data_IF_652049153545
#
_entry.id   IF_652049153545
#
_cell.length_a   1.000
_cell.length_b   1.000
_cell.length_c   1.000
_cell.angle_alpha   90.00
_cell.angle_beta   90.00
_cell.angle_gamma   90.00
#
_symmetry.space_group_name_H-M   'P 1'
#
loop_
_entity.id
_entity.type
_entity.pdbx_description
1 polymer ?
#
# COMPACT_ATOMS: atom_id res chain seq x y z
N UNK A 1 29.26 -21.29 -47.62
CA UNK A 1 29.23 -20.99 -46.46
C UNK A 1 29.12 -20.39 -45.33
N UNK A 2 29.87 -19.27 -45.67
CA UNK A 2 30.61 -18.43 -44.20
C UNK A 2 29.49 -17.09 -44.86
N UNK A 3 28.46 -17.25 -45.62
CA UNK A 3 27.39 -16.05 -45.80
C UNK A 3 26.27 -16.82 -45.26
N UNK A 4 26.24 -17.72 -45.04
CA UNK A 4 24.94 -18.62 -44.08
C UNK A 4 25.39 -18.57 -42.44
N UNK A 5 26.71 -18.79 -42.02
CA UNK A 5 26.80 -18.74 -40.26
C UNK A 5 26.61 -17.12 -39.99
N UNK A 6 26.79 -15.96 -40.95
CA UNK A 6 26.46 -14.45 -40.74
C UNK A 6 25.20 -14.46 -40.43
N UNK A 7 24.35 -14.74 -41.10
CA UNK A 7 22.58 -14.77 -41.17
C UNK A 7 22.49 -15.49 -39.75
N UNK A 8 22.87 -16.72 -39.39
CA UNK A 8 22.24 -17.23 -37.97
C UNK A 8 23.05 -16.48 -37.25
N UNK A 9 23.92 -15.73 -36.71
CA UNK A 9 24.61 -15.08 -35.92
C UNK A 9 23.65 -13.60 -35.72
N UNK A 10 23.34 -13.16 -37.19
CA UNK A 10 22.37 -11.77 -36.69
C UNK A 10 20.65 -12.16 -36.29
N UNK A 11 20.54 -13.46 -36.39
CA UNK A 11 18.69 -13.74 -35.64
C UNK A 11 18.96 -14.23 -34.36
N UNK A 12 20.54 -14.91 -33.81
CA UNK A 12 20.53 -14.81 -32.61
C UNK A 12 20.34 -13.53 -31.65
N UNK A 13 20.34 -12.46 -32.07
CA UNK A 13 20.94 -11.36 -31.62
C UNK A 13 19.42 -10.23 -31.52
N UNK A 14 18.65 -10.87 -32.35
CA UNK A 14 17.48 -10.29 -32.00
C UNK A 14 16.01 -11.01 -30.81
N UNK A 15 16.30 -12.11 -30.15
CA UNK A 15 15.85 -12.57 -29.08
C UNK A 15 16.86 -11.46 -27.77
N UNK A 16 16.63 -10.29 -27.97
CA UNK A 16 16.45 -8.65 -26.68
C UNK A 16 15.44 -9.53 -26.11
N UNK A 17 15.40 -10.14 -25.10
CA UNK A 17 14.46 -10.20 -24.03
C UNK A 17 13.87 -8.79 -23.46
N UNK A 18 12.80 -7.81 -24.30
CA UNK A 18 11.95 -6.87 -23.83
C UNK A 18 11.82 -7.28 -21.81
N UNK A 19 12.27 -7.07 -21.37
CA UNK A 19 12.46 -7.01 -20.11
C UNK A 19 10.84 -6.84 -19.85
N UNK A 20 9.65 -6.83 -19.63
CA UNK A 20 8.25 -6.46 -18.98
C UNK A 20 8.74 -5.88 -17.94
N UNK A 21 8.77 -4.63 -17.81
CA UNK A 21 8.27 -3.47 -16.35
C UNK A 21 8.05 -4.57 -15.04
N UNK A 22 8.71 -4.84 -14.14
CA UNK A 22 8.41 -5.45 -13.08
C UNK A 22 7.92 -4.66 -12.32
N UNK A 23 7.20 -4.88 -11.67
CA UNK A 23 6.16 -3.68 -10.97
C UNK A 23 7.15 -4.27 -9.30
N UNK A 24 7.31 -2.92 -8.40
CA UNK A 24 8.26 -2.80 -7.38
C UNK A 24 7.22 -4.32 -6.51
N UNK A 25 8.03 -5.37 -6.10
CA UNK A 25 8.01 -6.07 -5.00
C UNK A 25 8.37 -5.73 -4.22
N UNK A 26 8.12 -6.44 -3.26
CA UNK A 26 8.83 -6.69 -1.67
C UNK A 26 7.51 -5.74 -0.38
N UNK A 27 8.03 -6.13 0.69
CA UNK A 27 7.21 -5.88 1.71
C UNK A 27 7.76 -3.68 1.83
N UNK A 28 6.19 -3.74 2.48
CA UNK A 28 6.42 -2.01 2.72
C UNK A 28 5.95 -1.84 4.19
N UNK A 29 6.69 -1.38 4.57
CA UNK A 29 6.89 -1.08 6.04
C UNK A 29 5.71 0.14 6.04
N UNK A 30 4.55 -0.10 6.56
CA UNK A 30 3.35 1.01 7.01
C UNK A 30 3.24 1.27 8.68
N UNK A 31 3.11 2.74 8.80
CA UNK A 31 2.70 2.93 9.92
C UNK A 31 0.90 4.04 9.83
N UNK A 32 0.57 4.59 10.78
CA UNK A 32 -0.56 4.61 10.89
C UNK A 32 -0.49 6.11 11.70
N UNK A 33 -1.15 7.84 10.58
CA UNK A 33 -0.94 8.81 11.50
C UNK A 33 -2.72 8.98 11.71
N UNK A 34 -3.41 9.23 12.85
CA UNK A 34 -4.55 9.74 13.12
C UNK A 34 -4.28 11.25 13.06
N UNK A 35 -4.73 11.62 11.78
CA UNK A 35 -4.77 13.03 11.75
C UNK A 35 -5.96 14.04 12.36
N UNK A 36 -7.27 13.43 12.68
CA UNK A 36 -8.33 13.72 13.64
C UNK A 36 -8.10 14.69 14.73
N UNK A 37 -8.69 15.01 15.50
CA UNK A 37 -8.99 15.28 16.67
C UNK A 37 -9.92 14.71 17.88
N UNK A 38 -10.35 13.11 17.40
CA UNK A 38 -10.44 12.30 18.03
C UNK A 38 -9.92 11.13 18.26
N UNK A 39 -10.11 10.50 19.69
CA UNK A 39 -9.37 9.15 19.66
C UNK A 39 -9.70 8.28 18.49
N UNK A 40 -9.00 7.43 18.36
CA UNK A 40 -9.60 5.93 17.50
C UNK A 40 -8.86 4.72 18.51
N UNK A 41 -9.84 3.67 18.58
CA UNK A 41 -9.34 2.27 19.04
C UNK A 41 -9.63 1.09 18.05
N UNK A 42 -9.22 0.08 18.20
CA UNK A 42 -8.88 -1.31 16.84
C UNK A 42 -9.03 -0.77 15.92
N UNK A 43 -8.08 0.19 15.75
CA UNK A 43 -7.51 0.33 14.51
C UNK A 43 -6.97 -0.80 13.44
N UNK A 44 -7.97 -0.86 12.33
CA UNK A 44 -7.17 -2.49 11.69
C UNK A 44 -7.58 -1.84 9.92
N UNK A 45 -6.24 -2.02 9.83
CA UNK A 45 -5.64 -1.97 8.58
C UNK A 45 -5.92 -3.86 7.65
N UNK A 46 -5.91 -3.38 7.01
CA UNK A 46 -6.22 -4.85 5.82
C UNK A 46 -5.74 -4.44 4.41
N UNK A 47 -4.90 -4.65 3.88
CA UNK A 47 -4.15 -4.95 3.11
C UNK A 47 -4.46 -6.27 1.51
N UNK A 48 -4.19 -6.35 0.71
CA UNK A 48 -4.64 -7.30 -0.09
C UNK A 48 -4.64 -8.68 0.29
N UNK A 49 -4.09 -9.19 1.11
CA UNK A 49 -3.26 -10.71 1.25
C UNK A 49 -3.14 -10.26 3.09
N UNK A 50 -3.39 -9.51 3.60
CA UNK A 50 -2.83 -9.39 5.18
C UNK A 50 -3.78 -8.15 6.34
N UNK A 51 -3.72 -8.48 7.27
CA UNK A 51 -4.70 -7.71 8.34
C UNK A 51 -3.93 -8.03 9.06
N UNK A 52 -4.19 -6.20 9.78
CA UNK A 52 -3.23 -6.20 10.96
C UNK A 52 -3.94 -5.32 12.03
N UNK A 53 -4.04 -4.92 12.86
CA UNK A 53 -4.77 -4.63 14.33
C UNK A 53 -3.94 -3.67 14.73
N UNK A 54 -2.96 -2.09 14.85
CA UNK A 54 -2.30 -0.85 15.19
C UNK A 54 -2.97 -0.61 16.56
N UNK A 55 -4.24 -1.20 17.13
CA UNK A 55 -4.67 -1.27 18.24
C UNK A 55 -5.16 0.76 18.63
N UNK A 56 -4.77 1.15 19.62
CA UNK A 56 -5.64 2.38 19.97
C UNK A 56 -4.38 3.32 19.49
N UNK A 57 -5.10 4.75 18.87
CA UNK A 57 -4.62 5.72 18.33
C UNK A 57 -5.11 7.32 18.52
N UNK A 58 -4.63 7.97 19.54
CA UNK A 58 -4.76 8.99 20.26
C UNK A 58 -5.17 10.01 18.68
N UNK A 59 -5.80 11.29 19.48
CA UNK A 59 -5.70 12.52 18.31
C UNK A 59 -4.17 12.78 17.42
N UNK A 60 -4.03 12.95 16.72
CA UNK A 60 -2.85 13.35 15.92
C UNK A 60 -1.29 12.44 16.49
N UNK A 61 -1.63 11.35 16.95
CA UNK A 61 -0.29 10.27 17.37
C UNK A 61 -0.56 9.69 16.04
N UNK A 62 1.12 9.03 16.06
CA UNK A 62 1.59 8.01 15.38
C UNK A 62 2.02 6.64 15.53
N UNK A 63 1.43 5.39 14.73
CA UNK A 63 1.92 4.25 15.39
C UNK A 63 3.09 3.68 14.97
N UNK A 64 4.01 2.54 15.11
CA UNK A 64 4.55 1.97 15.22
C UNK A 64 4.67 1.53 13.77
N UNK A 65 5.75 1.60 12.79
CA UNK A 65 5.40 0.57 11.75
C UNK A 65 5.33 -1.33 11.31
N UNK A 66 4.36 -1.33 11.06
CA UNK A 66 4.01 -2.76 10.52
C UNK A 66 4.67 -3.12 9.43
N UNK A 67 4.99 -4.27 9.09
CA UNK A 67 5.36 -4.80 7.90
C UNK A 67 3.82 -5.89 6.89
N UNK A 68 3.90 -5.43 5.59
CA UNK A 68 3.30 -5.96 4.93
C UNK A 68 3.91 -6.51 4.16
N UNK A 69 2.79 -7.94 3.36
CA UNK A 69 3.81 -8.22 2.46
C UNK A 69 3.46 -7.41 0.99
N UNK A 70 2.23 -6.88 1.11
CA UNK A 70 1.90 -6.06 -0.17
C UNK A 70 1.00 -4.78 0.65
N UNK A 71 1.55 -3.57 -0.35
CA UNK A 71 0.46 -2.18 0.46
C UNK A 71 0.67 -1.26 -1.17
N UNK A 72 -0.46 -0.37 -0.69
CA UNK A 72 -0.96 0.33 -2.39
C UNK A 72 -1.51 1.59 -1.76
N UNK A 73 -1.76 2.56 -2.71
CA UNK A 73 -2.28 3.76 -2.06
C UNK A 73 -3.79 3.66 -1.73
N UNK A 74 -4.27 2.68 -1.24
CA UNK A 74 -5.31 2.42 -0.87
C UNK A 74 -5.54 1.12 0.07
N UNK A 75 -6.43 0.70 1.08
CA UNK A 75 -6.36 -0.31 2.06
C UNK A 75 -7.89 -0.39 2.44
N UNK A 76 -8.71 -1.19 3.01
CA UNK A 76 -9.87 -1.36 3.95
C UNK A 76 -9.20 -1.10 5.29
N UNK A 77 -9.62 0.09 5.65
CA UNK A 77 -9.30 0.35 7.53
C UNK A 77 -10.37 0.12 8.10
N UNK A 78 -10.61 0.06 9.51
CA UNK A 78 -11.68 0.49 10.23
C UNK A 78 -11.41 0.61 11.82
N UNK A 79 -12.07 1.40 12.32
CA UNK A 79 -11.74 1.72 13.40
C UNK A 79 -12.93 2.05 14.31
N UNK A 80 -12.47 2.24 15.33
CA UNK A 80 -14.10 2.55 16.41
C UNK A 80 -13.34 4.03 17.34
N UNK A 81 -14.39 5.09 16.54
CA UNK A 81 -14.72 6.24 17.28
C UNK A 81 -15.86 6.60 18.14
N UNK A 82 -15.52 6.87 19.13
CA UNK A 82 -16.94 7.06 20.29
C UNK A 82 -17.71 5.76 20.49
N UNK A 83 -17.31 4.89 20.06
CA UNK A 83 -18.05 3.35 20.22
C UNK A 83 -18.51 3.01 19.03
N UNK A 84 -18.54 3.73 18.23
CA UNK A 84 -18.84 3.20 16.76
C UNK A 84 -18.27 3.08 15.77
N UNK A 85 -18.52 2.01 14.46
CA UNK A 85 -17.16 1.56 13.73
C UNK A 85 -17.37 2.39 12.86
N UNK A 86 -16.01 2.99 12.32
CA UNK A 86 -15.91 4.04 11.13
C UNK A 86 -15.13 2.98 10.00
N UNK A 87 -15.41 3.10 8.89
CA UNK A 87 -14.34 2.04 7.43
C UNK A 87 -14.52 2.94 6.10
N UNK A 88 -13.07 2.43 5.66
CA UNK A 88 -13.13 3.30 3.99
C UNK A 88 -14.04 2.20 3.23
N UNK A 89 -14.16 3.09 2.33
CA UNK A 89 -14.56 2.40 1.20
C UNK A 89 -14.06 1.46 0.86
N UNK A 90 -14.71 0.05 0.41
CA UNK A 90 -13.69 -1.18 -0.11
C UNK A 90 -12.68 -1.38 -0.62
N UNK A 91 -11.38 -1.07 -0.91
CA UNK A 91 -10.25 -0.99 -2.04
C UNK A 91 -10.58 -2.17 -3.35
N UNK A 92 -10.74 -1.60 -4.47
CA UNK A 92 -10.91 -2.51 -5.29
C UNK A 92 -9.25 -2.85 -5.60
N UNK A 93 -8.30 -3.18 -5.94
CA UNK A 93 -7.06 -3.58 -5.67
C UNK A 93 -6.55 -3.75 -7.03
N UNK A 94 -7.32 -4.18 -7.97
CA UNK A 94 -7.05 -4.26 -9.67
C UNK A 94 -6.70 -3.04 -10.37
N UNK A 95 -6.92 -1.77 -9.81
CA UNK A 95 -6.45 -0.56 -10.59
C UNK A 95 -5.38 0.39 -9.84
N UNK A 96 -5.32 0.06 -8.42
CA UNK A 96 -4.44 0.14 -7.56
C UNK A 96 -2.78 0.51 -7.78
N UNK A 97 -2.35 1.48 -7.22
CA UNK A 97 -1.03 1.17 -7.38
C UNK A 97 -0.29 0.32 -6.31
N UNK A 98 0.71 -0.08 -6.51
CA UNK A 98 1.07 -0.93 -5.46
C UNK A 98 2.77 0.14 -4.85
N UNK A 99 2.68 -0.01 -3.55
CA UNK A 99 3.76 0.87 -3.33
C UNK A 99 5.36 0.35 -3.40
N UNK A 100 5.33 -0.98 -3.41
CA UNK A 100 6.40 -1.53 -3.51
C UNK A 100 7.11 -1.42 -1.58
N UNK A 101 8.67 -1.99 -2.03
CA UNK A 101 9.54 -2.10 -1.18
C UNK A 101 10.17 -0.35 -0.19
N UNK A 102 9.54 -0.11 0.54
CA UNK A 102 9.25 1.41 0.68
C UNK A 102 8.52 1.36 2.45
N UNK A 103 8.91 2.72 3.47
CA UNK A 103 8.30 3.27 4.28
C UNK A 103 7.19 4.08 3.50
N UNK A 104 5.95 3.92 4.46
CA UNK A 104 4.91 5.14 4.21
C UNK A 104 4.02 5.33 5.43
N UNK A 105 3.49 6.32 5.07
CA UNK A 105 2.45 6.38 6.55
C UNK A 105 1.35 6.74 5.87
N UNK A 106 0.37 5.93 6.31
CA UNK A 106 -1.06 6.08 6.10
C UNK A 106 -1.51 7.12 7.18
N UNK A 107 -2.05 8.30 6.86
CA UNK A 107 -2.80 9.45 7.58
C UNK A 107 -4.11 8.90 7.15
N UNK A 108 -5.03 8.40 8.52
CA UNK A 108 -6.54 8.38 8.27
C UNK A 108 -7.49 9.49 9.03
N UNK A 109 -8.29 10.04 8.25
CA UNK A 109 -9.14 10.95 8.85
C UNK A 109 -10.70 10.64 8.69
N UNK A 110 -11.93 10.97 9.09
CA UNK A 110 -13.42 11.16 8.69
C UNK A 110 -13.64 11.69 7.46
N UNK A 111 -14.17 11.11 6.73
CA UNK A 111 -14.73 11.63 5.33
C UNK A 111 -16.11 12.12 5.19
N UNK A 112 -16.55 11.08 6.12
CA UNK A 112 -17.80 11.44 5.92
C UNK A 112 -18.93 11.23 7.60
N UNK A 113 -18.72 12.06 8.70
CA UNK A 113 -18.66 11.39 9.65
C UNK A 113 -20.67 10.42 9.84
N UNK A 114 -21.57 11.35 9.11
CA UNK A 114 -22.99 11.00 8.80
C UNK A 114 -23.09 9.23 8.64
N UNK A 115 -22.14 8.86 7.73
CA UNK A 115 -21.85 7.65 6.82
C UNK A 115 -20.74 6.54 7.53
N UNK A 116 -20.02 7.23 8.69
CA UNK A 116 -19.04 6.42 9.26
C UNK A 116 -18.49 6.05 8.67
N UNK A 117 -17.96 6.51 7.41
CA UNK A 117 -16.65 7.12 6.73
C UNK A 117 -15.27 7.24 7.02
N UNK A 118 -14.49 6.76 6.71
CA UNK A 118 -13.11 7.12 6.73
C UNK A 118 -11.82 7.08 5.26
N UNK A 119 -11.38 7.52 5.38
CA UNK A 119 -10.50 7.96 4.04
C UNK A 119 -9.21 8.10 4.69
N UNK A 120 -8.12 7.59 3.61
CA UNK A 120 -6.72 7.86 3.76
C UNK A 120 -5.67 8.98 2.98
N UNK A 121 -5.07 9.70 3.44
CA UNK A 121 -3.26 9.77 2.59
C UNK A 121 -2.55 9.07 2.40
N UNK A 122 -1.77 8.63 1.71
CA UNK A 122 -0.62 8.11 1.48
C UNK A 122 0.47 8.85 1.91
N UNK A 123 1.37 8.76 2.51
CA UNK A 123 2.89 9.69 2.13
C UNK A 123 4.09 8.73 2.07
N UNK A 124 4.52 8.38 1.08
CA UNK A 124 5.35 7.76 0.61
C UNK A 124 6.70 8.11 1.47
N UNK A 125 7.59 7.84 2.39
CA UNK A 125 8.43 8.53 3.16
C UNK A 125 10.29 8.16 2.00
N UNK A 126 10.14 6.41 2.15
CA UNK A 126 11.86 6.52 1.65
C UNK A 126 11.70 4.68 1.56
N UNK A 127 12.23 4.18 0.00
CA UNK A 127 12.90 2.98 -0.07
C UNK A 127 13.38 2.28 0.82
N UNK A 128 13.15 1.34 1.15
CA UNK A 128 13.98 0.29 2.14
C UNK A 128 15.00 0.16 1.39
N UNK A 129 15.76 0.22 2.61
CA UNK A 129 17.40 -0.62 1.22
C UNK A 129 17.68 -1.82 1.72
#
# INVERSE_FOLDING_TARGET
>A
MKKLLLITAIILLAISCKKTPQEPLGPTDIRIRNITTVNMTNVTVNTYDSTYNFGALNAGSVSDYHQFDRAYYKANISATINGQKYKTDTAVYTYIHYLGQMKATYEIYVSNDAQKKLDINVIPESALK
#
